data_IF_895978627538
#
_entry.id   IF_895978627538
#
_cell.length_a   1.000
_cell.length_b   1.000
_cell.length_c   1.000
_cell.angle_alpha   90.00
_cell.angle_beta   90.00
_cell.angle_gamma   90.00
#
_symmetry.space_group_name_H-M   'P 1'
#
loop_
_entity.id
_entity.type
_entity.pdbx_description
1 polymer ?
#
# COMPACT_ATOMS: atom_id res chain seq x y z
N UNK A 1 24.05 11.26 16.77
CA UNK A 1 23.72 11.90 15.99
C UNK A 1 22.68 12.48 16.47
N UNK A 2 21.62 13.70 17.00
CA UNK A 2 20.92 14.13 18.33
C UNK A 2 19.85 13.12 17.66
N UNK A 3 19.10 12.79 18.32
CA UNK A 3 17.56 11.78 18.82
C UNK A 3 16.62 13.07 19.57
N UNK A 4 15.73 14.29 18.95
CA UNK A 4 14.36 13.92 18.93
C UNK A 4 13.52 15.22 17.89
N UNK A 5 12.47 14.76 17.69
CA UNK A 5 11.35 14.52 18.60
C UNK A 5 10.54 13.46 18.62
N UNK A 6 10.29 13.40 20.20
CA UNK A 6 9.87 11.97 20.57
C UNK A 6 8.39 12.75 19.93
N UNK A 7 7.23 12.40 19.71
CA UNK A 7 5.67 12.52 19.68
C UNK A 7 4.86 12.62 21.00
N UNK A 8 4.34 13.32 21.40
CA UNK A 8 3.66 14.13 22.72
C UNK A 8 2.10 13.53 22.43
N UNK A 9 1.15 12.21 22.91
CA UNK A 9 -0.22 11.85 22.49
C UNK A 9 -0.63 12.46 24.29
N UNK A 10 -1.23 13.27 24.05
CA UNK A 10 -2.56 14.25 25.05
C UNK A 10 -3.53 13.37 24.73
N UNK A 11 -4.17 12.53 25.41
CA UNK A 11 -5.50 12.03 25.42
C UNK A 11 -6.48 13.10 25.86
N UNK A 12 -7.58 13.43 24.91
CA UNK A 12 -8.39 14.39 25.30
C UNK A 12 -9.70 13.95 25.79
N UNK A 13 -9.96 12.57 25.09
CA UNK A 13 -11.20 12.15 25.33
C UNK A 13 -10.94 10.63 25.32
N UNK A 14 -11.77 10.05 26.75
CA UNK A 14 -11.86 8.31 26.61
C UNK A 14 -13.26 7.62 27.30
N UNK A 15 -13.56 6.37 26.51
CA UNK A 15 -14.91 6.13 27.04
C UNK A 15 -14.11 4.57 27.43
N UNK A 16 -15.53 3.73 27.49
CA UNK A 16 -15.04 2.15 27.68
C UNK A 16 -14.87 1.58 26.34
N UNK A 17 -14.77 2.17 24.89
CA UNK A 17 -14.31 1.63 23.87
C UNK A 17 -13.69 2.76 22.83
N UNK A 18 -13.58 3.71 23.55
CA UNK A 18 -12.66 4.58 22.08
C UNK A 18 -12.25 5.54 23.10
N UNK A 19 -11.00 5.89 22.37
CA UNK A 19 -10.15 7.11 23.14
C UNK A 19 -9.73 8.33 22.06
N UNK A 20 -9.50 9.59 22.26
CA UNK A 20 -9.01 10.90 21.14
C UNK A 20 -7.83 11.33 21.80
N UNK A 21 -6.66 11.26 21.19
CA UNK A 21 -5.59 11.93 21.23
C UNK A 21 -5.30 13.16 20.73
N UNK A 22 -4.43 14.03 20.80
CA UNK A 22 -3.88 15.48 20.14
C UNK A 22 -2.42 14.80 19.96
N UNK A 23 -1.89 14.72 18.82
CA UNK A 23 -0.17 14.56 19.10
C UNK A 23 0.38 15.82 18.65
N UNK A 24 1.65 16.09 19.38
CA UNK A 24 2.45 17.26 19.83
C UNK A 24 3.70 17.07 19.21
N UNK A 25 4.54 17.32 19.02
CA UNK A 25 6.25 17.63 18.52
C UNK A 25 6.71 18.71 19.37
N UNK A 26 7.90 18.18 20.27
CA UNK A 26 8.53 19.28 20.87
C UNK A 26 9.20 20.47 19.82
N UNK A 27 8.94 21.59 20.01
CA UNK A 27 9.49 23.09 18.91
C UNK A 27 11.39 23.26 19.49
N UNK A 28 11.54 23.94 19.09
CA UNK A 28 12.94 24.22 18.70
C UNK A 28 13.20 25.31 20.08
N UNK A 29 12.00 26.27 20.70
CA UNK A 29 11.75 26.89 22.35
C UNK A 29 11.22 25.97 23.02
N UNK A 30 12.25 26.23 24.36
CA UNK A 30 12.18 25.00 25.46
C UNK A 30 10.99 25.26 26.05
N UNK A 31 10.16 24.38 26.48
CA UNK A 31 8.80 23.82 26.73
C UNK A 31 7.62 24.10 26.31
N UNK A 32 7.93 24.37 24.86
CA UNK A 32 6.98 24.44 24.11
C UNK A 32 6.80 23.29 22.93
N UNK A 33 5.54 23.22 22.42
CA UNK A 33 4.95 22.33 21.31
C UNK A 33 3.87 22.78 20.57
N UNK A 34 4.52 21.65 19.25
CA UNK A 34 3.31 22.25 18.10
C UNK A 34 2.64 21.09 17.97
N UNK A 35 1.14 21.80 17.96
CA UNK A 35 0.18 20.60 17.23
C UNK A 35 0.42 20.00 15.42
N UNK A 36 0.46 18.41 15.99
CA UNK A 36 0.67 17.68 14.86
C UNK A 36 -0.40 17.30 13.72
N UNK A 37 -1.72 16.57 14.84
CA UNK A 37 -2.86 16.77 14.22
C UNK A 37 -3.42 15.54 15.60
N UNK A 38 -4.39 14.80 15.30
CA UNK A 38 -5.13 13.98 15.77
C UNK A 38 -5.30 12.09 15.74
N UNK A 39 -5.45 11.82 16.83
CA UNK A 39 -5.49 10.27 16.95
C UNK A 39 -6.92 10.10 17.45
N UNK A 40 -8.22 9.35 16.74
CA UNK A 40 -9.27 8.88 17.68
C UNK A 40 -8.99 7.23 17.12
N UNK A 41 -9.22 6.19 18.24
CA UNK A 41 -8.91 5.17 18.42
C UNK A 41 -10.27 4.42 19.06
N UNK A 42 -10.57 3.22 18.23
CA UNK A 42 -11.90 2.64 18.61
C UNK A 42 -11.28 1.26 18.82
N UNK A 43 -12.09 0.56 20.28
CA UNK A 43 -11.50 -0.60 20.78
C UNK A 43 -12.80 -1.27 20.40
N UNK A 44 -12.58 -2.94 19.84
CA UNK A 44 -13.84 -3.89 19.56
C UNK A 44 -13.32 -4.82 19.69
N UNK A 45 -13.66 -5.85 20.85
CA UNK A 45 -12.67 -6.83 22.16
C UNK A 45 -11.39 -6.96 21.23
N UNK A 46 -10.57 -7.37 20.55
CA UNK A 46 -9.39 -7.24 20.01
C UNK A 46 -9.14 -6.95 18.89
N UNK A 47 -9.85 -5.94 18.12
CA UNK A 47 -9.83 -5.21 17.05
C UNK A 47 -9.78 -4.00 17.55
N UNK A 48 -8.86 -3.30 16.27
CA UNK A 48 -9.03 -2.02 16.92
C UNK A 48 -8.53 -1.00 15.71
N UNK A 49 -9.78 0.06 15.84
CA UNK A 49 -9.71 0.88 14.43
C UNK A 49 -9.22 2.08 14.64
N UNK A 50 -8.44 2.85 14.10
CA UNK A 50 -7.98 4.13 13.73
C UNK A 50 -7.92 4.85 12.76
N UNK A 51 -8.55 6.38 13.40
CA UNK A 51 -8.32 7.86 12.11
C UNK A 51 -7.50 8.25 12.83
N UNK A 52 -6.43 8.67 11.85
CA UNK A 52 -5.24 9.87 11.93
C UNK A 52 -5.01 10.87 11.29
N UNK A 53 -5.71 12.06 11.85
CA UNK A 53 -5.28 13.41 11.45
C UNK A 53 -4.09 13.99 11.27
N UNK A 54 -4.03 14.55 10.06
CA UNK A 54 -2.14 15.25 10.35
C UNK A 54 -2.67 16.65 9.31
N UNK A 55 -2.31 17.32 10.63
CA UNK A 55 -2.60 19.46 10.36
C UNK A 55 -1.27 19.44 10.11
N UNK A 56 -0.13 18.59 10.17
CA UNK A 56 1.21 19.49 9.71
C UNK A 56 1.73 18.09 8.92
N UNK A 57 2.47 19.16 8.08
CA UNK A 57 3.12 18.32 6.89
C UNK A 57 4.45 17.42 7.76
N UNK A 58 4.51 16.27 7.51
CA UNK A 58 5.59 15.77 8.47
C UNK A 58 6.27 14.47 7.34
N UNK A 59 7.69 14.70 6.78
CA UNK A 59 8.39 13.89 6.19
C UNK A 59 8.31 12.37 6.22
N UNK A 60 8.72 12.01 5.66
CA UNK A 60 8.21 10.38 5.50
C UNK A 60 8.98 9.58 6.52
N UNK A 61 10.06 9.87 6.82
CA UNK A 61 10.95 9.47 8.15
C UNK A 61 10.25 9.41 9.63
N UNK A 62 9.42 10.88 9.47
CA UNK A 62 9.09 11.08 10.48
C UNK A 62 7.62 10.69 10.93
N UNK A 63 6.69 10.28 9.50
CA UNK A 63 5.52 9.68 9.28
C UNK A 63 5.49 8.29 10.19
N UNK A 64 6.99 7.43 9.60
CA UNK A 64 7.05 6.09 10.44
C UNK A 64 7.37 6.03 11.12
N UNK A 65 8.28 6.83 12.08
CA UNK A 65 8.06 7.39 13.46
C UNK A 65 6.91 7.31 14.30
N UNK A 66 5.41 8.13 13.82
CA UNK A 66 4.91 8.52 14.20
C UNK A 66 4.19 7.36 14.52
N UNK A 67 3.71 6.42 13.62
CA UNK A 67 2.99 4.99 13.44
C UNK A 67 3.72 4.11 14.31
N UNK A 68 5.20 4.12 13.96
CA UNK A 68 5.56 3.11 15.28
C UNK A 68 5.33 3.35 16.53
N UNK A 69 5.41 4.80 17.11
CA UNK A 69 5.18 5.09 18.32
C UNK A 69 3.80 5.69 18.61
N UNK A 70 2.91 5.76 17.72
CA UNK A 70 1.22 5.09 18.36
C UNK A 70 1.56 3.60 18.79
N UNK A 71 1.84 2.82 18.24
CA UNK A 71 1.93 1.57 18.00
C UNK A 71 2.16 1.21 19.36
N UNK A 72 3.54 1.45 19.90
CA UNK A 72 3.93 1.34 21.00
C UNK A 72 3.37 1.65 22.45
N UNK A 73 3.08 2.89 22.15
CA UNK A 73 2.62 3.60 23.07
C UNK A 73 0.53 3.77 23.61
N UNK A 74 0.14 3.08 22.41
CA UNK A 74 -1.29 3.90 22.58
C UNK A 74 -2.10 2.34 22.58
N UNK A 75 -1.28 1.60 21.72
CA UNK A 75 -2.15 0.16 21.15
C UNK A 75 -1.82 -0.99 21.94
N UNK A 76 -2.41 -2.08 22.83
CA UNK A 76 -2.52 -3.01 23.64
C UNK A 76 -1.66 -4.10 22.74
N UNK A 77 -0.44 -4.83 23.19
CA UNK A 77 0.10 -5.52 22.47
C UNK A 77 -0.53 -7.30 22.19
N UNK A 78 -1.60 -7.38 23.27
CA UNK A 78 -2.74 -8.41 22.28
C UNK A 78 -3.67 -8.32 22.07
N UNK A 79 -3.76 -8.26 20.44
CA UNK A 79 -4.71 -7.81 19.61
C UNK A 79 -5.10 -8.65 18.80
N UNK A 80 -5.64 -8.60 18.15
CA UNK A 80 -6.01 -9.45 16.73
C UNK A 80 -5.50 -8.78 15.15
N UNK A 81 -5.77 -6.96 15.37
CA UNK A 81 -5.48 -6.69 13.97
C UNK A 81 -5.50 -5.00 14.73
N UNK A 82 -4.92 -4.27 14.25
CA UNK A 82 -4.86 -2.79 14.10
C UNK A 82 -5.17 -2.10 13.16
N UNK A 83 -6.02 -1.47 12.56
CA UNK A 83 -6.33 -0.99 11.59
C UNK A 83 -6.38 0.60 11.35
N UNK A 84 -6.03 1.25 11.06
CA UNK A 84 -6.19 2.84 10.71
C UNK A 84 -6.12 3.59 9.45
N UNK A 85 -6.63 4.61 9.56
CA UNK A 85 -6.92 5.45 8.16
C UNK A 85 -5.75 6.80 8.48
N UNK A 86 -5.03 7.11 7.53
CA UNK A 86 -4.86 8.52 7.77
C UNK A 86 -5.21 9.65 6.76
N UNK A 87 -5.49 10.75 7.57
CA UNK A 87 -5.92 12.19 6.70
C UNK A 87 -4.52 12.82 6.56
N UNK A 88 -5.00 13.89 5.82
CA UNK A 88 -4.18 14.66 5.81
C UNK A 88 -5.00 16.06 5.74
N UNK A 89 -4.84 17.35 6.30
CA UNK A 89 -5.87 18.43 5.98
C UNK A 89 -5.58 19.22 6.82
N UNK A 90 -5.81 20.37 6.57
CA UNK A 90 -5.64 21.93 7.69
C UNK A 90 -7.17 22.03 8.83
N UNK A 91 -7.11 22.02 9.81
CA UNK A 91 -8.02 22.26 10.40
C UNK A 91 -8.25 23.45 9.84
N UNK A 92 -10.02 23.76 9.46
CA UNK A 92 -10.61 25.22 9.25
C UNK A 92 -11.19 25.64 10.36
N UNK A 93 -11.14 25.06 11.22
CA UNK A 93 -12.20 26.17 12.13
C UNK A 93 -12.00 24.70 13.56
N UNK A 94 -12.13 25.44 14.40
CA UNK A 94 -12.73 25.00 16.03
C UNK A 94 -14.26 24.80 16.45
N UNK A 95 -15.28 24.06 16.48
CA UNK A 95 -16.60 24.29 16.50
C UNK A 95 -16.81 23.87 17.98
N UNK A 96 -17.47 24.88 19.04
CA UNK A 96 -17.58 24.06 19.98
C UNK A 96 -18.65 25.40 20.80
N UNK A 97 -19.87 24.55 21.18
CA UNK A 97 -20.69 25.33 21.78
C UNK A 97 -20.45 26.00 23.07
N UNK A 98 -19.34 25.85 23.79
CA UNK A 98 -18.56 26.22 24.83
C UNK A 98 -17.53 27.27 24.86
N UNK A 99 -17.08 27.23 23.24
CA UNK A 99 -15.77 28.17 23.16
C UNK A 99 -16.27 29.73 22.59
N UNK A 100 -15.51 30.85 23.46
CA UNK A 100 -16.41 31.57 22.44
C UNK A 100 -15.08 32.54 21.34
N UNK A 101 -15.96 33.22 20.55
CA UNK A 101 -15.17 33.55 19.37
C UNK A 101 -14.09 34.19 19.42
N UNK A 102 -13.13 34.97 20.35
CA UNK A 102 -12.62 35.51 20.44
C UNK A 102 -11.28 34.82 20.75
N UNK A 103 -11.02 33.43 20.56
CA UNK A 103 -10.18 32.50 20.48
C UNK A 103 -9.60 31.96 19.03
N UNK A 104 -10.62 32.37 17.98
CA UNK A 104 -10.68 32.12 16.57
C UNK A 104 -9.24 32.58 15.87
N UNK A 105 -8.39 32.13 15.97
CA UNK A 105 -7.13 32.64 15.23
C UNK A 105 -6.82 31.39 13.97
N UNK A 106 -7.49 31.47 12.69
CA UNK A 106 -6.77 30.96 11.80
C UNK A 106 -7.05 31.41 10.74
N UNK A 107 -5.40 31.13 9.56
CA UNK A 107 -5.13 32.17 8.53
C UNK A 107 -5.96 30.88 7.65
N UNK A 108 -6.43 31.98 6.37
CA UNK A 108 -7.10 31.01 5.08
C UNK A 108 -6.27 29.90 4.01
N UNK A 109 -6.65 29.09 4.44
CA UNK A 109 -5.92 28.14 3.33
C UNK A 109 -5.72 28.83 1.88
N UNK A 110 -4.80 28.79 1.27
CA UNK A 110 -4.39 29.18 -0.32
C UNK A 110 -5.07 27.68 -1.37
N UNK A 111 -5.16 28.16 -2.37
CA UNK A 111 -4.86 27.05 -3.31
C UNK A 111 -3.64 26.08 -3.82
N UNK A 112 -2.49 26.83 -3.18
CA UNK A 112 -1.53 26.37 -3.29
C UNK A 112 -1.22 25.19 -2.38
N UNK A 113 -1.86 25.39 -1.02
CA UNK A 113 -1.36 24.39 0.43
C UNK A 113 -2.11 23.08 -0.70
N UNK A 114 -3.13 22.82 -0.98
CA UNK A 114 -4.13 22.01 -1.93
C UNK A 114 -3.31 21.48 -2.15
N UNK A 115 -2.92 21.79 -3.27
CA UNK A 115 -1.81 21.27 -4.61
C UNK A 115 -0.86 20.55 -3.74
N UNK A 116 0.31 20.79 -2.76
CA UNK A 116 1.09 20.51 -2.18
C UNK A 116 0.43 19.31 -1.31
N UNK A 117 -0.55 19.17 -0.54
CA UNK A 117 -1.01 18.51 0.52
C UNK A 117 -1.47 16.98 -0.90
N UNK A 118 -2.26 17.36 -2.32
CA UNK A 118 -2.19 16.18 -3.00
C UNK A 118 -1.01 15.71 -3.65
N UNK A 119 0.38 16.25 -3.60
CA UNK A 119 1.72 15.56 -3.95
C UNK A 119 1.89 14.93 -2.57
N UNK A 120 1.95 15.72 -1.74
CA UNK A 120 2.32 14.85 -0.57
C UNK A 120 2.14 13.36 -0.22
N UNK A 121 0.72 13.16 -0.20
CA UNK A 121 -0.78 11.95 -0.35
C UNK A 121 -0.23 11.28 -1.09
N UNK A 122 -0.13 11.29 -2.19
CA UNK A 122 0.27 10.77 -3.52
C UNK A 122 1.47 9.82 -3.66
N UNK A 123 2.82 10.87 -2.90
CA UNK A 123 3.77 10.61 -2.68
C UNK A 123 3.77 8.80 -1.72
N UNK A 124 3.33 9.74 -0.52
CA UNK A 124 2.99 8.51 0.51
C UNK A 124 2.55 6.99 0.52
N UNK A 125 1.31 6.99 -0.52
CA UNK A 125 0.23 6.24 -0.73
C UNK A 125 1.38 4.97 -1.96
N UNK A 126 2.04 6.49 -3.06
CA UNK A 126 3.05 5.50 -4.14
C UNK A 126 3.84 4.58 -3.04
N UNK A 127 4.71 5.43 -2.16
CA UNK A 127 5.92 4.78 -1.35
C UNK A 127 5.51 3.40 -0.84
N UNK A 128 4.07 3.07 -0.12
CA UNK A 128 3.05 2.06 0.36
C UNK A 128 3.13 1.09 -0.51
N UNK A 129 2.56 1.75 -1.65
CA UNK A 129 1.93 0.89 -2.41
C UNK A 129 3.08 -0.11 -3.25
N UNK A 130 4.37 0.46 -3.66
CA UNK A 130 5.65 -0.35 -3.83
C UNK A 130 5.77 -0.99 -3.16
N UNK A 131 5.97 -0.72 -1.64
CA UNK A 131 6.43 -1.76 -0.71
C UNK A 131 5.79 -2.86 -0.72
N UNK A 132 3.83 -2.70 -0.44
CA UNK A 132 3.31 -4.10 -0.92
C UNK A 132 3.39 -4.38 -2.77
N UNK A 133 3.65 -4.03 -3.52
CA UNK A 133 4.18 -4.54 -4.64
C UNK A 133 5.19 -5.41 -4.38
N UNK A 134 6.42 -4.73 -3.75
CA UNK A 134 7.64 -5.98 -3.64
C UNK A 134 7.39 -7.24 -2.57
N UNK A 135 6.33 -7.53 -1.70
CA UNK A 135 6.13 -8.33 -1.12
C UNK A 135 5.20 -9.31 -1.88
N UNK A 136 4.34 -8.56 -2.71
CA UNK A 136 3.34 -9.61 -3.86
C UNK A 136 4.45 -10.13 -4.50
N UNK A 137 5.62 -9.43 -4.94
CA UNK A 137 6.49 -10.20 -6.28
C UNK A 137 7.28 -11.57 -5.69
N UNK A 138 7.45 -11.28 -4.24
CA UNK A 138 7.75 -12.21 -3.10
C UNK A 138 6.89 -13.97 -3.42
N UNK A 139 5.41 -13.18 -2.99
CA UNK A 139 4.54 -14.15 -2.92
C UNK A 139 4.10 -15.16 -4.14
N UNK A 140 4.62 -14.49 -5.26
CA UNK A 140 4.35 -14.72 -6.98
C UNK A 140 5.68 -15.93 -7.03
N UNK A 141 7.16 -15.43 -7.04
CA UNK A 141 7.90 -16.32 -6.92
C UNK A 141 8.04 -17.20 -6.04
N UNK A 142 7.19 -17.29 -4.62
CA UNK A 142 7.25 -18.59 -3.63
C UNK A 142 6.43 -19.42 -4.61
N UNK A 143 5.13 -18.90 -5.24
CA UNK A 143 3.96 -19.68 -5.74
C UNK A 143 4.83 -20.32 -6.78
N UNK A 144 5.21 -20.09 -7.91
CA UNK A 144 5.78 -20.51 -8.61
C UNK A 144 7.09 -21.71 -8.51
N UNK A 145 7.43 -21.52 -7.29
CA UNK A 145 8.84 -22.08 -6.49
C UNK A 145 8.08 -23.85 -5.73
N UNK A 146 6.87 -23.18 -5.67
CA UNK A 146 6.16 -24.47 -4.89
C UNK A 146 5.09 -25.38 -6.01
N UNK A 147 5.38 -25.06 -7.38
CA UNK A 147 5.10 -25.50 -8.48
C UNK A 147 6.03 -26.02 -9.14
N UNK A 148 7.04 -26.58 -8.54
CA UNK A 148 8.34 -26.61 -9.34
C UNK A 148 9.25 -25.94 -10.60
N UNK A 149 9.12 -24.68 -10.79
CA UNK A 149 9.98 -23.59 -10.98
C UNK A 149 10.91 -23.21 -10.53
N UNK A 150 12.14 -22.85 -11.31
CA UNK A 150 13.44 -22.25 -10.91
C UNK A 150 12.60 -20.49 -10.87
N UNK A 151 12.25 -19.60 -10.05
CA UNK A 151 11.78 -18.62 -9.90
C UNK A 151 12.54 -17.41 -9.16
N UNK A 152 12.41 -16.04 -10.01
CA UNK A 152 13.18 -14.74 -9.24
C UNK A 152 12.74 -13.85 -9.94
N UNK A 153 12.62 -12.94 -9.31
CA UNK A 153 11.85 -11.38 -9.58
C UNK A 153 12.70 -11.18 -10.84
N UNK A 154 11.90 -10.23 -11.67
CA UNK A 154 12.77 -9.96 -13.23
C UNK A 154 14.21 -9.08 -12.93
N UNK A 155 14.83 -8.87 -13.74
CA UNK A 155 16.08 -7.79 -13.73
C UNK A 155 15.72 -6.69 -14.54
N UNK A 156 16.96 -6.00 -14.41
CA UNK A 156 16.13 -4.00 -15.29
C UNK A 156 15.79 -3.92 -16.17
N UNK A 157 16.63 -5.18 -17.18
CA UNK A 157 15.92 -5.62 -18.63
C UNK A 157 14.07 -5.28 -18.87
N UNK A 158 13.93 -6.02 -18.14
CA UNK A 158 12.24 -7.17 -17.89
C UNK A 158 11.36 -5.92 -17.50
N UNK A 159 11.63 -5.20 -16.17
CA UNK A 159 10.72 -4.99 -15.35
C UNK A 159 10.45 -3.19 -16.33
N UNK A 160 11.21 -2.39 -17.53
CA UNK A 160 11.06 -2.21 -18.54
C UNK A 160 9.76 -2.49 -19.45
N UNK A 161 9.76 -3.90 -19.35
CA UNK A 161 8.63 -4.51 -20.06
C UNK A 161 7.22 -4.61 -18.84
N UNK A 162 7.44 -4.39 -17.89
CA UNK A 162 6.66 -4.42 -16.98
C UNK A 162 6.25 -6.02 -16.52
N UNK A 163 7.66 -6.90 -16.55
CA UNK A 163 7.64 -8.07 -16.41
C UNK A 163 8.51 -8.36 -14.74
N UNK A 164 7.34 -8.37 -13.91
CA UNK A 164 7.81 -8.37 -11.97
C UNK A 164 8.66 -9.82 -11.84
N UNK A 165 8.12 -10.96 -12.04
CA UNK A 165 8.55 -12.44 -12.03
C UNK A 165 8.94 -12.87 -13.26
N UNK A 166 9.85 -13.90 -13.56
CA UNK A 166 10.14 -14.83 -14.23
C UNK A 166 10.43 -16.59 -13.42
N UNK A 167 9.72 -17.31 -13.97
CA UNK A 167 9.52 -18.68 -13.67
C UNK A 167 10.14 -19.56 -14.74
N UNK A 168 11.27 -20.28 -14.72
CA UNK A 168 11.43 -21.25 -15.68
C UNK A 168 11.67 -22.76 -15.20
N UNK A 169 11.26 -24.01 -15.94
CA UNK A 169 11.52 -25.27 -15.56
C UNK A 169 12.67 -25.98 -17.04
N UNK A 170 12.58 -26.83 -17.52
CA UNK A 170 13.03 -28.23 -18.62
C UNK A 170 12.40 -27.36 -19.64
N UNK A 171 11.22 -27.29 -19.94
CA UNK A 171 10.30 -27.08 -20.80
C UNK A 171 9.85 -25.91 -21.15
N UNK A 172 9.44 -25.18 -20.19
CA UNK A 172 9.09 -23.54 -20.35
C UNK A 172 9.23 -22.69 -19.34
N UNK A 173 9.38 -21.29 -19.85
CA UNK A 173 9.50 -20.12 -18.92
C UNK A 173 8.09 -19.32 -18.97
N UNK A 174 7.80 -18.67 -17.80
CA UNK A 174 6.70 -18.06 -17.64
C UNK A 174 7.59 -16.90 -17.30
N UNK A 175 6.90 -15.77 -17.84
CA UNK A 175 6.85 -14.02 -17.41
C UNK A 175 5.53 -13.39 -17.21
N UNK A 176 6.06 -13.23 -15.87
CA UNK A 176 4.94 -12.94 -15.13
C UNK A 176 4.66 -11.30 -14.82
N UNK A 177 3.39 -10.37 -14.62
CA UNK A 177 3.09 -9.55 -14.02
C UNK A 177 2.20 -10.04 -12.92
N UNK A 178 2.60 -8.78 -12.25
CA UNK A 178 2.05 -9.06 -11.02
C UNK A 178 0.98 -7.58 -10.34
N UNK A 179 -0.37 -7.75 -10.52
CA UNK A 179 -0.86 -6.38 -10.04
C UNK A 179 -1.90 -6.92 -8.82
N UNK A 180 -1.63 -5.81 -8.15
CA UNK A 180 -2.05 -6.04 -6.31
C UNK A 180 -3.60 -5.53 -6.24
N UNK A 181 -4.35 -5.69 -7.91
CA UNK A 181 -5.57 -4.72 -7.58
C UNK A 181 -6.47 -5.43 -8.82
N UNK A 182 -7.40 -4.91 -9.38
CA UNK A 182 -8.10 -5.17 -10.81
C UNK A 182 -7.05 -4.93 -12.16
N UNK A 183 -7.27 -5.66 -13.42
CA UNK A 183 -6.52 -5.44 -14.45
C UNK A 183 -7.81 -5.98 -15.44
N UNK A 184 -7.78 -4.37 -16.25
CA UNK A 184 -7.95 -4.21 -17.49
C UNK A 184 -7.95 -4.96 -18.85
N UNK A 185 -8.41 -4.93 -19.65
CA UNK A 185 -8.64 -5.93 -21.05
C UNK A 185 -7.37 -5.49 -21.38
N UNK A 186 -7.33 -4.06 -21.57
CA UNK A 186 -6.37 -3.17 -22.37
C UNK A 186 -4.73 -3.51 -21.76
N UNK A 187 -4.67 -3.80 -20.55
CA UNK A 187 -3.31 -3.60 -19.79
C UNK A 187 -3.51 -5.37 -20.02
N UNK A 188 -4.06 -6.50 -20.16
CA UNK A 188 -3.64 -7.74 -20.66
C UNK A 188 -2.76 -7.59 -21.86
N UNK A 189 -3.72 -6.89 -22.88
CA UNK A 189 -3.19 -6.91 -24.42
C UNK A 189 -1.31 -6.59 -24.29
N UNK A 190 -0.86 -5.36 -23.52
CA UNK A 190 0.36 -5.15 -23.08
C UNK A 190 1.30 -5.52 -22.94
N UNK A 191 1.14 -6.30 -21.51
CA UNK A 191 1.66 -7.25 -20.76
C UNK A 191 1.85 -8.26 -21.87
N UNK A 192 1.14 -9.21 -22.44
CA UNK A 192 0.72 -10.11 -23.51
C UNK A 192 1.84 -10.12 -24.67
N UNK A 193 1.45 -8.71 -24.93
CA UNK A 193 2.12 -8.28 -26.62
C UNK A 193 3.58 -7.86 -26.16
N UNK A 194 3.94 -7.65 -24.98
CA UNK A 194 5.76 -7.49 -24.30
C UNK A 194 6.28 -8.53 -24.56
N UNK A 195 5.34 -9.17 -23.75
CA UNK A 195 6.26 -11.03 -23.50
C UNK A 195 6.31 -11.47 -25.28
N UNK A 196 5.37 -11.24 -25.77
CA UNK A 196 5.61 -12.04 -27.15
C UNK A 196 6.26 -11.07 -28.36
N UNK A 197 6.90 -9.93 -27.72
CA UNK A 197 7.97 -9.36 -28.65
C UNK A 197 9.58 -9.81 -27.88
N UNK A 198 9.54 -10.62 -26.60
CA UNK A 198 10.78 -10.89 -26.20
C UNK A 198 11.81 -12.09 -27.55
N UNK A 199 12.93 -11.74 -26.95
CA UNK A 199 13.52 -12.79 -27.91
C UNK A 199 13.57 -14.21 -27.53
N UNK A 200 13.11 -15.06 -28.42
CA UNK A 200 12.98 -16.22 -28.30
C UNK A 200 14.18 -17.04 -28.29
N UNK A 201 14.44 -17.46 -26.87
CA UNK A 201 16.10 -18.10 -26.07
C UNK A 201 16.11 -19.98 -26.15
N UNK A 202 16.14 -20.49 -26.77
CA UNK A 202 16.19 -21.72 -27.08
C UNK A 202 15.08 -22.53 -27.26
N UNK A 203 14.91 -23.96 -26.96
CA UNK A 203 13.64 -24.36 -27.33
C UNK A 203 12.53 -24.66 -26.66
N UNK A 204 12.21 -23.65 -24.98
CA UNK A 204 11.59 -23.43 -23.90
C UNK A 204 10.55 -23.30 -24.65
N UNK A 205 9.15 -23.15 -24.36
CA UNK A 205 7.91 -22.38 -24.56
C UNK A 205 7.52 -21.33 -23.72
N UNK A 206 7.35 -20.33 -24.29
CA UNK A 206 7.32 -19.21 -24.14
C UNK A 206 5.89 -18.96 -23.00
N UNK A 207 5.33 -18.78 -22.27
CA UNK A 207 4.03 -18.13 -21.64
C UNK A 207 4.23 -17.22 -20.81
N UNK A 208 2.82 -16.06 -21.23
CA UNK A 208 2.76 -14.94 -20.36
C UNK A 208 1.93 -15.44 -19.10
N UNK A 209 1.92 -14.85 -18.70
CA UNK A 209 0.85 -14.91 -16.65
C UNK A 209 0.66 -13.74 -16.34
N UNK A 210 -0.25 -13.39 -15.73
CA UNK A 210 -1.15 -12.49 -15.38
C UNK A 210 -1.41 -12.87 -13.77
N UNK A 211 -0.64 -12.47 -12.68
CA UNK A 211 -1.57 -12.44 -11.57
C UNK A 211 -2.45 -10.79 -10.90
N UNK A 212 -3.57 -10.99 -10.58
CA UNK A 212 -4.88 -9.86 -10.35
C UNK A 212 -5.78 -10.27 -9.17
N UNK A 213 -6.01 -9.49 -8.27
CA UNK A 213 -7.32 -9.52 -7.70
C UNK A 213 -8.57 -9.95 -8.31
N UNK A 214 -8.78 -9.35 -9.73
CA UNK A 214 -9.84 -9.69 -10.43
C UNK A 214 -9.73 -9.16 -11.98
N UNK A 215 -10.04 -9.71 -12.74
CA UNK A 215 -10.12 -9.99 -13.78
C UNK A 215 -11.06 -9.54 -14.48
N UNK A 216 -11.42 -9.15 -15.40
CA UNK A 216 -12.92 -8.35 -16.34
C UNK A 216 -13.94 -9.52 -16.37
N UNK A 217 -14.94 -9.46 -16.62
CA UNK A 217 -16.24 -10.40 -16.49
C UNK A 217 -15.86 -12.17 -17.45
N UNK A 218 -15.11 -11.09 -18.68
CA UNK A 218 -14.96 -11.79 -20.14
C UNK A 218 -13.96 -11.73 -19.91
N UNK A 219 -13.11 -12.33 -18.95
CA UNK A 219 -11.31 -12.41 -19.42
C UNK A 219 -10.98 -14.05 -19.44
N UNK A 220 -11.79 -14.60 -19.51
CA UNK A 220 -11.67 -15.87 -20.72
C UNK A 220 -11.52 -15.95 -22.19
N UNK A 221 -12.45 -15.24 -22.83
CA UNK A 221 -12.98 -14.90 -23.83
C UNK A 221 -11.81 -13.73 -24.53
N UNK A 222 -11.22 -12.68 -23.42
CA UNK A 222 -10.36 -11.62 -23.64
C UNK A 222 -9.17 -12.97 -23.93
N UNK A 223 -8.28 -13.83 -23.14
CA UNK A 223 -7.48 -14.90 -22.95
C UNK A 223 -7.48 -15.15 -24.15
N UNK A 224 -8.42 -16.00 -24.68
CA UNK A 224 -8.54 -16.68 -25.92
C UNK A 224 -8.38 -15.83 -26.91
N UNK A 225 -8.66 -14.91 -27.18
CA UNK A 225 -8.64 -14.47 -27.93
C UNK A 225 -7.17 -13.33 -28.24
N UNK A 226 -6.21 -13.00 -26.93
CA UNK A 226 -5.20 -12.51 -27.30
C UNK A 226 -4.14 -13.57 -27.39
N UNK A 227 -4.41 -14.85 -27.14
CA UNK A 227 -3.61 -16.20 -27.20
C UNK A 227 -3.58 -16.25 -28.80
N UNK A 228 -4.87 -16.10 -29.58
CA UNK A 228 -4.45 -16.43 -30.94
C UNK A 228 -3.98 -15.31 -31.50
N UNK A 229 -3.82 -14.40 -30.80
CA UNK A 229 -3.28 -13.16 -31.24
C UNK A 229 -2.20 -13.00 -31.45
N UNK A 230 -1.46 -13.73 -30.74
CA UNK A 230 -0.15 -13.24 -29.95
C UNK A 230 0.64 -14.23 -30.16
N UNK A 231 -0.17 -15.70 -30.76
CA UNK A 231 0.74 -16.85 -30.79
C UNK A 231 1.47 -17.48 -29.67
N UNK A 232 1.27 -17.47 -28.32
CA UNK A 232 1.83 -17.87 -27.25
C UNK A 232 0.55 -18.12 -25.76
N UNK A 233 0.75 -19.43 -25.35
CA UNK A 233 0.04 -19.38 -23.74
C UNK A 233 -0.34 -18.05 -23.06
N UNK A 234 -1.65 -18.05 -22.10
CA UNK A 234 -1.68 -16.91 -21.27
C UNK A 234 -2.18 -17.88 -20.39
N UNK A 235 -1.40 -17.38 -19.27
CA UNK A 235 -2.41 -17.64 -17.48
C UNK A 235 -3.09 -16.56 -17.31
N UNK A 236 -4.11 -16.58 -16.58
CA UNK A 236 -4.75 -16.00 -15.86
C UNK A 236 -4.69 -16.56 -14.35
N UNK A 237 -4.27 -15.46 -13.54
CA UNK A 237 -4.09 -16.30 -12.11
C UNK A 237 -4.59 -14.99 -11.32
N UNK A 238 -5.65 -16.09 -10.08
CA UNK A 238 -6.22 -14.96 -9.27
C UNK A 238 -5.38 -14.92 -8.15
N UNK A 239 -5.64 -13.91 -7.13
CA UNK A 239 -4.49 -13.13 -6.24
C UNK A 239 -4.59 -14.45 -5.32
N UNK A 240 -6.05 -14.54 -5.02
CA UNK A 240 -6.56 -16.13 -3.64
C UNK A 240 -5.81 -17.45 -4.18
N UNK A 241 -5.57 -17.47 -5.45
CA UNK A 241 -4.95 -18.84 -5.76
C UNK A 241 -3.72 -18.50 -5.67
N UNK A 242 -2.38 -17.71 -5.30
CA UNK A 242 -1.15 -17.52 -4.62
C UNK A 242 -1.43 -17.75 -2.68
N UNK A 243 -2.17 -16.79 -2.78
CA UNK A 243 -2.57 -16.94 -1.28
C UNK A 243 -2.79 -18.41 0.01
N UNK A 244 -3.62 -19.29 -1.62
CA UNK A 244 -3.73 -20.60 -1.29
C UNK A 244 -2.53 -21.10 -0.75
N UNK A 245 -1.88 -20.79 -2.21
CA UNK A 245 -0.44 -21.83 -1.69
C UNK A 245 0.60 -21.31 -0.81
N UNK A 246 0.60 -19.84 -0.60
CA UNK A 246 1.41 -19.32 0.41
C UNK A 246 0.72 -18.18 1.16
N UNK A 247 -0.03 -19.22 2.12
CA UNK A 247 -0.54 -18.12 3.25
C UNK A 247 0.08 -17.40 4.31
N UNK A 248 1.34 -17.17 4.15
CA UNK A 248 2.42 -16.19 4.59
C UNK A 248 2.32 -14.44 4.32
N UNK A 249 1.47 -14.73 2.58
CA UNK A 249 1.56 -13.33 2.19
C UNK A 249 0.18 -13.16 1.54
N UNK A 250 -0.78 -13.75 2.44
CA UNK A 250 -1.99 -13.25 2.49
C UNK A 250 -2.48 -12.20 2.41
N UNK A 251 -2.04 -11.26 3.58
CA UNK A 251 -2.08 -9.80 4.21
C UNK A 251 -1.48 -9.10 2.95
N UNK A 252 -0.60 -9.28 2.19
CA UNK A 252 0.29 -8.78 1.42
C UNK A 252 -0.55 -8.39 -0.05
N UNK A 253 -1.33 -9.58 -0.27
CA UNK A 253 -1.98 -9.59 -1.47
C UNK A 253 -3.69 -8.88 -1.25
N UNK A 254 -4.01 -8.74 -0.05
CA UNK A 254 -5.34 -7.93 0.24
C UNK A 254 -5.80 -9.46 0.06
N UNK A 255 -5.93 -10.38 0.28
CA UNK A 255 -6.89 -11.63 0.68
C UNK A 255 -6.67 -11.98 2.06
#
# INVERSE_FOLDING_TARGET
MNHPPVFLFTRLVRTASSESHIIRRPSNRPDSTVNIGSLDLHFENRLIHGTLVIEQPLGEDELDRLITQMTDQLIPTERDDFIFTAFAGTEIGFYSDAVSESERQQHSATKADVLDIRNSLAKVLGSHQNARGKVAEHAVVAYFTSLGYESSRAGSELDALKIDVVASNAAETIYVQSKLGNIAASEMRKVIQAVAALPRTGSKKVIAAIVARTFPKDSEHTRLKLESEFGLPVLCIQSYQIAAATPEFRHALGE
#
